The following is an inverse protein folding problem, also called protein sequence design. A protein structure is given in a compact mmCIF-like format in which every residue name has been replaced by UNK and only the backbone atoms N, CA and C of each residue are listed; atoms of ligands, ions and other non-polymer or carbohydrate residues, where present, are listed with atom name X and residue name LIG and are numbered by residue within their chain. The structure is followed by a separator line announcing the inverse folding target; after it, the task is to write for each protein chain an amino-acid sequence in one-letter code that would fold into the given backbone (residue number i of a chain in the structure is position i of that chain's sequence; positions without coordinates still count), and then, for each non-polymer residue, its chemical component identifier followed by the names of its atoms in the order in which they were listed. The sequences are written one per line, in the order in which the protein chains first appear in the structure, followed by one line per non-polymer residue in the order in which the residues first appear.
data_IF_816360826080
#
_entry.id   IF_816360826080
#
_cell.length_a   1.000
_cell.length_b   1.000
_cell.length_c   1.000
_cell.angle_alpha   90.00
_cell.angle_beta   90.00
_cell.angle_gamma   90.00
#
_symmetry.space_group_name_H-M   'P 1'
#
loop_
_entity.id
_entity.type
_entity.pdbx_description
1 polymer ?
#
# COMPACT_ATOMS: atom_id res chain seq x y z
N UNK A 1 16.38 13.93 -1.77
CA UNK A 1 15.51 13.27 -2.64
C UNK A 1 14.53 11.92 -2.25
N UNK A 2 15.58 11.31 -1.63
CA UNK A 2 14.30 10.07 -1.44
C UNK A 2 13.18 9.94 -0.65
N UNK A 3 13.58 10.66 0.57
CA UNK A 3 12.59 10.92 1.61
C UNK A 3 11.13 11.86 1.23
N UNK A 4 10.94 12.45 0.43
CA UNK A 4 9.67 13.13 -0.49
C UNK A 4 8.79 11.86 -1.16
N UNK A 5 9.72 10.67 -1.36
CA UNK A 5 8.88 9.83 -2.16
C UNK A 5 7.84 8.78 -1.66
N UNK A 6 7.91 8.63 0.15
CA UNK A 6 7.10 7.50 0.76
C UNK A 6 6.04 7.89 1.20
N UNK A 7 5.48 9.05 0.57
CA UNK A 7 3.95 9.41 0.86
C UNK A 7 2.80 8.40 -0.11
N UNK A 8 3.43 8.48 -1.21
CA UNK A 8 2.59 7.30 -2.14
C UNK A 8 2.87 5.83 -2.37
N UNK A 9 1.93 5.04 -1.74
CA UNK A 9 2.68 3.54 -2.39
C UNK A 9 3.08 2.89 -3.43
N UNK A 10 4.17 2.83 -3.24
CA UNK A 10 5.40 2.30 -4.23
C UNK A 10 5.36 1.46 -4.88
N UNK A 11 4.20 0.83 -4.52
CA UNK A 11 4.44 -1.29 -4.91
C UNK A 11 2.75 -1.00 -5.84
N UNK A 12 1.78 -0.11 -5.91
CA UNK A 12 0.66 -0.87 -6.43
C UNK A 12 0.18 0.66 -7.08
N UNK A 13 -0.36 0.71 -8.25
CA UNK A 13 -0.82 2.04 -8.71
C UNK A 13 -2.74 2.62 -8.30
N UNK A 14 -2.60 3.59 -7.59
CA UNK A 14 -3.59 4.35 -7.20
C UNK A 14 -4.55 4.41 -8.02
N UNK A 15 -5.91 4.46 -8.13
CA UNK A 15 -7.03 4.09 -8.48
C UNK A 15 -7.82 5.63 -7.93
N UNK A 16 -8.98 6.04 -8.47
CA UNK A 16 -9.63 7.23 -8.24
C UNK A 16 -9.42 8.57 -8.53
N UNK A 17 -10.04 9.83 -8.06
CA UNK A 17 -10.53 9.68 -7.12
C UNK A 17 -12.06 9.01 -6.83
N UNK A 18 -12.51 8.77 -5.75
CA UNK A 18 -13.98 7.76 -5.97
C UNK A 18 -14.90 8.92 -5.24
N UNK A 19 -16.09 9.16 -5.55
CA UNK A 19 -17.39 9.47 -5.08
C UNK A 19 -17.64 8.89 -3.44
N UNK A 20 -17.89 9.99 -2.51
CA UNK A 20 -18.00 9.17 -0.90
C UNK A 20 -19.57 8.18 -1.42
N UNK A 21 -20.36 8.40 -2.07
CA UNK A 21 -21.41 7.72 -2.58
C UNK A 21 -21.24 6.91 -3.24
N UNK A 22 -20.42 6.42 -4.18
CA UNK A 22 -19.95 5.12 -4.28
C UNK A 22 -19.63 4.24 -3.36
N UNK A 23 -18.79 4.71 -2.35
CA UNK A 23 -17.91 4.39 -1.00
C UNK A 23 -18.89 3.59 -0.50
N UNK A 24 -19.83 4.35 0.02
CA UNK A 24 -21.03 4.35 0.75
C UNK A 24 -22.01 2.97 0.36
N UNK A 25 -22.57 2.70 -1.34
CA UNK A 25 -22.64 1.74 -1.97
C UNK A 25 -21.87 0.57 -1.84
N UNK A 26 -20.38 0.92 -1.66
CA UNK A 26 -19.80 -0.34 -1.83
C UNK A 26 -19.57 -1.39 -0.49
N UNK A 27 -20.19 -0.16 0.58
CA UNK A 27 -20.61 -0.87 1.98
C UNK A 27 -21.63 -1.25 2.40
N UNK A 28 -22.89 -1.02 1.53
CA UNK A 28 -23.94 -0.98 1.57
C UNK A 28 -24.23 -0.20 2.67
N UNK A 29 -24.04 0.94 3.27
CA UNK A 29 -24.58 2.06 3.59
C UNK A 29 -25.44 3.00 3.53
N UNK A 30 -25.91 3.45 4.23
CA UNK A 30 -27.10 4.54 3.73
C UNK A 30 -26.44 5.96 3.10
N UNK A 31 -26.87 6.44 2.00
CA UNK A 31 -26.15 7.67 1.57
C UNK A 31 -27.26 9.02 1.99
N UNK A 32 -28.41 9.67 2.86
CA UNK A 32 -29.37 10.24 2.82
C UNK A 32 -28.69 11.80 3.75
N UNK A 33 -27.31 11.15 4.33
CA UNK A 33 -26.98 12.11 4.96
C UNK A 33 -25.39 12.76 4.49
N UNK A 34 -25.16 12.65 3.15
CA UNK A 34 -23.62 12.66 2.58
C UNK A 34 -23.89 13.52 1.57
N UNK A 35 -23.25 14.39 1.08
CA UNK A 35 -23.53 14.99 0.20
C UNK A 35 -21.79 14.82 -0.88
N UNK A 36 -22.46 14.51 -1.98
CA UNK A 36 -21.42 14.63 -3.01
C UNK A 36 -19.73 14.78 -3.02
N UNK A 37 -19.02 13.83 -2.25
CA UNK A 37 -17.45 14.42 -2.22
C UNK A 37 -16.74 13.30 -2.82
N UNK A 38 -15.25 14.01 -3.26
CA UNK A 38 -13.98 12.82 -3.84
C UNK A 38 -13.27 12.79 -2.71
N UNK A 39 -13.10 11.27 -2.77
CA UNK A 39 -12.52 10.90 -1.72
C UNK A 39 -10.55 10.07 -2.64
N UNK A 40 -9.99 11.06 -1.99
CA UNK A 40 -8.75 10.91 -2.81
C UNK A 40 -7.73 9.58 -2.34
N UNK A 41 -7.78 9.26 -1.48
CA UNK A 41 -6.76 8.11 -0.83
C UNK A 41 -7.71 7.32 0.36
N UNK A 42 -7.30 6.25 0.86
CA UNK A 42 -7.51 5.38 2.61
C UNK A 42 -6.23 5.56 2.82
N UNK A 43 -6.01 6.26 4.04
CA UNK A 43 -4.87 6.66 4.48
C UNK A 43 -4.74 6.44 6.35
N UNK A 44 -4.02 5.77 7.05
CA UNK A 44 -4.06 6.00 8.79
C UNK A 44 -4.29 7.28 9.19
N UNK A 45 -4.93 7.34 10.34
CA UNK A 45 -5.24 8.37 11.21
C UNK A 45 -4.45 9.83 11.32
N UNK A 46 -3.14 9.51 11.27
CA UNK A 46 -2.09 10.56 10.97
C UNK A 46 -1.80 11.23 9.90
N UNK A 47 -2.01 10.73 8.84
CA UNK A 47 -1.22 10.41 7.42
C UNK A 47 -2.56 11.52 6.70
N UNK A 48 -3.56 10.90 7.24
CA UNK A 48 -4.94 11.03 6.50
C UNK A 48 -5.35 12.92 6.19
N UNK A 49 -5.35 13.41 5.06
CA UNK A 49 -5.94 14.94 4.79
C UNK A 49 -7.23 15.19 4.93
N UNK A 50 -7.95 16.40 4.84
CA UNK A 50 -9.45 16.12 4.39
C UNK A 50 -9.74 15.73 3.14
N UNK A 51 -9.22 15.26 2.18
CA UNK A 51 -9.46 14.81 0.89
C UNK A 51 -9.58 13.36 1.25
N UNK A 52 -9.61 12.51 2.70
CA UNK A 52 -8.67 11.12 2.44
C UNK A 52 -10.03 10.46 3.20
N UNK A 53 -9.97 9.43 3.42
CA UNK A 53 -10.65 8.44 4.08
C UNK A 53 -10.02 7.80 5.21
N UNK A 54 -10.30 7.56 6.06
CA UNK A 54 -9.23 7.00 7.33
C UNK A 54 -10.02 5.17 8.15
N UNK A 55 -9.65 5.38 8.94
CA UNK A 55 -10.54 3.86 9.47
C UNK A 55 -9.60 4.10 11.42
N UNK A 56 -11.17 3.71 12.23
CA UNK A 56 -10.39 3.72 13.23
C UNK A 56 -11.52 1.92 13.92
N UNK A 57 -10.56 1.40 14.50
CA UNK A 57 -11.04 -0.12 14.72
C UNK A 57 -10.88 -0.40 16.06
N UNK A 58 -10.05 0.46 16.91
CA UNK A 58 -9.46 0.25 18.58
C UNK A 58 -9.38 1.29 19.52
N UNK A 59 -10.00 1.15 20.64
CA UNK A 59 -10.04 2.48 21.48
C UNK A 59 -8.38 2.73 21.62
N UNK A 60 -7.42 1.95 21.69
CA UNK A 60 -6.25 2.23 21.40
C UNK A 60 -5.65 3.07 21.13
N UNK A 61 -6.33 3.49 19.82
CA UNK A 61 -5.62 4.78 18.58
C UNK A 61 -6.82 5.84 19.03
N UNK A 62 -7.64 6.04 20.03
CA UNK A 62 -7.81 7.27 20.71
C UNK A 62 -7.31 8.45 20.32
N UNK A 63 -6.46 8.74 21.06
CA UNK A 63 -5.74 9.93 20.59
C UNK A 63 -4.93 10.40 19.41
N UNK A 64 -4.77 9.41 18.48
CA UNK A 64 -4.62 9.19 16.80
C UNK A 64 -5.81 9.91 16.00
N UNK A 65 -7.00 9.03 16.48
CA UNK A 65 -8.19 9.68 16.13
C UNK A 65 -8.79 10.49 16.26
N UNK A 66 -8.51 11.14 17.55
CA UNK A 66 -8.86 12.79 17.70
C UNK A 66 -8.19 13.79 17.24
N UNK A 67 -7.04 13.40 16.88
CA UNK A 67 -5.88 14.47 16.09
C UNK A 67 -6.68 14.20 14.84
N UNK A 68 -6.80 13.43 14.03
CA UNK A 68 -7.54 13.01 12.61
C UNK A 68 -7.88 14.47 11.65
N UNK A 69 -7.18 14.18 10.67
CA UNK A 69 -7.37 15.65 9.65
C UNK A 69 -8.61 14.88 8.33
N UNK A 70 -8.97 13.74 8.74
CA UNK A 70 -10.07 12.85 7.31
C UNK A 70 -11.11 13.31 7.64
N UNK A 71 -11.49 13.44 5.63
CA UNK A 71 -13.09 13.77 5.98
C UNK A 71 -14.16 12.93 6.14
N UNK A 72 -13.66 12.02 5.92
CA UNK A 72 -14.38 10.44 6.68
C UNK A 72 -13.65 9.43 7.29
N UNK A 73 -14.24 8.66 8.06
CA UNK A 73 -13.68 7.57 8.75
C UNK A 73 -14.68 6.25 9.12
N UNK A 74 -14.20 5.45 8.57
CA UNK A 74 -15.04 3.96 8.59
C UNK A 74 -14.41 3.41 9.94
N UNK A 75 -15.58 3.05 10.95
CA UNK A 75 -15.53 3.11 12.64
C UNK A 75 -16.61 2.53 12.89
N UNK A 76 -16.77 2.05 14.32
CA UNK A 76 -17.85 1.40 14.44
C UNK A 76 -19.29 2.34 15.84
N UNK A 77 -20.71 2.31 15.99
CA UNK A 77 -21.17 2.94 16.11
C UNK A 77 -20.30 3.22 18.24
N UNK A 78 -19.29 2.65 18.67
CA UNK A 78 -18.86 2.69 19.94
C UNK A 78 -18.07 3.53 19.79
N UNK A 79 -17.21 3.62 18.56
CA UNK A 79 -16.20 4.76 18.32
C UNK A 79 -16.40 5.49 17.80
N UNK A 80 -17.29 6.06 17.15
CA UNK A 80 -17.89 7.22 16.50
C UNK A 80 -17.40 8.59 16.94
N UNK A 81 -17.47 8.56 18.39
CA UNK A 81 -17.89 9.78 19.65
C UNK A 81 -16.31 10.76 19.52
N UNK A 82 -15.13 9.48 19.51
CA UNK A 82 -13.76 9.88 19.37
C UNK A 82 -13.37 10.56 18.40
N UNK A 83 -13.99 11.03 17.27
CA UNK A 83 -14.08 11.42 16.02
C UNK A 83 -13.90 13.01 15.96
N UNK A 84 -13.03 13.62 15.68
CA UNK A 84 -13.42 15.52 15.71
C UNK A 84 -14.66 15.76 14.28
N UNK A 85 -14.88 16.88 14.90
CA UNK A 85 -16.19 16.69 14.34
C UNK A 85 -16.48 17.32 13.08
N UNK A 86 -15.45 17.36 12.11
CA UNK A 86 -14.65 17.72 10.81
C UNK A 86 -14.84 16.45 10.22
N UNK A 87 -14.38 15.17 11.13
CA UNK A 87 -14.41 13.70 10.99
C UNK A 87 -15.37 13.29 10.54
N UNK A 88 -16.53 13.09 9.51
CA UNK A 88 -17.78 12.44 9.36
C UNK A 88 -17.60 10.63 9.35
N UNK A 89 -18.40 10.11 10.19
CA UNK A 89 -18.17 8.62 10.54
C UNK A 89 -19.21 7.45 9.47
N UNK A 90 -18.27 6.64 9.07
CA UNK A 90 -18.64 5.80 8.29
C UNK A 90 -19.11 4.33 9.37
N UNK A 91 -20.39 4.02 9.74
CA UNK A 91 -20.45 3.28 11.16
C UNK A 91 -20.68 1.37 10.05
N UNK A 92 -20.28 0.82 10.63
CA UNK A 92 -19.89 -0.24 10.31
C UNK A 92 -19.77 -1.66 10.90
N UNK A 93 -19.85 -2.79 10.90
CA UNK A 93 -20.14 -3.84 11.72
C UNK A 93 -18.41 -4.03 12.11
N UNK A 94 -17.93 -4.77 10.99
CA UNK A 94 -16.38 -4.90 11.11
C UNK A 94 -15.44 -3.88 10.30
N UNK A 95 -14.38 -2.63 10.94
CA UNK A 95 -14.29 -1.81 10.53
C UNK A 95 -13.30 -2.41 9.29
N UNK A 96 -11.98 -3.41 10.00
CA UNK A 96 -11.04 -3.82 8.93
C UNK A 96 -11.46 -4.64 7.56
N UNK A 97 -12.83 -5.48 7.84
CA UNK A 97 -13.27 -6.02 6.86
C UNK A 97 -13.28 -4.67 5.55
N UNK A 98 -14.41 -3.83 6.23
CA UNK A 98 -14.55 -2.45 5.39
C UNK A 98 -13.30 -1.64 4.81
N UNK A 99 -12.53 -1.70 5.53
CA UNK A 99 -11.27 -0.82 5.25
C UNK A 99 -10.45 -1.41 3.61
N UNK A 100 -10.85 -3.06 3.87
CA UNK A 100 -10.12 -4.29 3.19
C UNK A 100 -10.99 -3.85 1.99
N UNK A 101 -12.11 -4.05 1.84
CA UNK A 101 -13.28 -3.81 0.60
C UNK A 101 -13.29 -2.33 -0.17
N UNK A 102 -12.84 -1.26 0.54
CA UNK A 102 -12.28 0.45 -0.15
C UNK A 102 -11.26 0.01 -0.56
N UNK A 103 -10.48 -0.52 0.59
CA UNK A 103 -8.81 -0.36 -0.15
C UNK A 103 -8.64 -0.77 -1.36
N UNK A 104 -9.26 -2.06 -1.23
CA UNK A 104 -9.47 -2.73 -2.89
C UNK A 104 -9.33 -2.27 -3.92
N UNK A 105 -10.86 -1.12 -3.86
CA UNK A 105 -11.17 -0.31 -4.93
C UNK A 105 -10.01 0.70 -5.43
N UNK A 106 -9.56 1.42 -4.21
CA UNK A 106 -8.23 2.41 -4.71
C UNK A 106 -6.82 1.55 -5.10
N UNK A 107 -6.88 0.13 -4.72
CA UNK A 107 -5.38 -0.72 -5.54
C UNK A 107 -5.83 -1.62 -5.83
N UNK A 108 -6.63 -1.97 -6.67
CA UNK A 108 -6.57 -3.18 -7.00
C UNK A 108 -5.91 -4.51 -7.19
N UNK A 109 -4.72 -3.91 -7.33
CA UNK A 109 -3.60 -4.79 -7.88
C UNK A 109 -2.57 -5.34 -6.38
N UNK A 110 -3.60 -4.75 -5.58
CA UNK A 110 -2.80 -5.16 -3.86
C UNK A 110 -3.13 -6.37 -3.37
N UNK A 111 -4.32 -7.15 -4.31
CA UNK A 111 -4.95 -8.24 -3.35
C UNK A 111 -4.82 -9.44 -4.42
N UNK A 112 -4.23 -9.08 -5.32
CA UNK A 112 -3.27 -10.57 -6.41
C UNK A 112 -2.05 -11.06 -6.01
N UNK A 113 -1.99 -12.03 -4.98
CA UNK A 113 -1.12 -12.89 -4.78
C UNK A 113 -0.46 -13.89 -6.07
N UNK A 114 -0.75 -13.09 -7.27
CA UNK A 114 0.11 -14.21 -8.45
C UNK A 114 1.42 -13.47 -8.80
N UNK A 115 1.67 -14.51 -9.10
CA UNK A 115 3.01 -14.96 -9.59
C UNK A 115 3.92 -13.87 -10.82
N UNK A 116 5.08 -13.04 -10.75
CA UNK A 116 5.00 -12.24 -12.19
C UNK A 116 5.58 -13.11 -13.08
N UNK A 117 4.66 -13.19 -13.90
CA UNK A 117 4.60 -13.78 -15.18
C UNK A 117 5.85 -13.86 -16.27
N UNK A 118 6.70 -12.25 -15.84
CA UNK A 118 6.93 -11.41 -16.51
C UNK A 118 8.84 -11.48 -16.34
N UNK A 119 8.95 -12.19 -15.56
CA UNK A 119 10.50 -12.50 -15.09
C UNK A 119 11.09 -13.03 -16.22
N UNK A 120 12.61 -12.32 -16.49
CA UNK A 120 13.52 -12.78 -17.42
C UNK A 120 14.74 -12.85 -16.67
N UNK A 121 15.67 -13.83 -16.98
CA UNK A 121 16.87 -14.31 -16.66
C UNK A 121 17.56 -12.77 -16.27
N UNK A 122 18.59 -13.17 -15.31
CA UNK A 122 19.47 -11.69 -14.99
C UNK A 122 20.53 -11.32 -15.31
N UNK A 123 20.44 -12.24 -16.10
CA UNK A 123 21.86 -12.11 -17.41
C UNK A 123 21.47 -11.41 -18.57
N UNK A 124 20.22 -11.53 -19.00
CA UNK A 124 19.38 -10.59 -19.91
C UNK A 124 18.91 -9.12 -19.56
N UNK A 125 19.39 -8.99 -18.89
CA UNK A 125 18.79 -7.32 -18.34
C UNK A 125 20.19 -6.45 -18.11
N UNK A 126 20.05 -4.97 -17.73
CA UNK A 126 21.40 -4.53 -17.51
C UNK A 126 22.39 -4.49 -16.47
N UNK A 127 21.72 -5.55 -15.08
CA UNK A 127 22.38 -6.01 -14.13
C UNK A 127 23.29 -6.69 -14.48
N UNK A 128 23.70 -7.08 -15.60
CA UNK A 128 24.38 -8.62 -15.85
C UNK A 128 25.63 -8.15 -15.56
N UNK A 129 26.58 -6.86 -15.75
CA UNK A 129 27.36 -6.11 -15.55
C UNK A 129 27.94 -5.82 -14.25
N UNK A 130 26.83 -5.47 -13.40
CA UNK A 130 26.71 -4.59 -11.96
C UNK A 130 26.62 -5.17 -10.81
N UNK A 131 26.07 -6.39 -11.14
CA UNK A 131 26.09 -6.98 -9.61
C UNK A 131 26.59 -8.79 -9.83
N UNK A 132 27.11 -9.18 -8.49
CA UNK A 132 27.44 -10.66 -8.88
C UNK A 132 26.24 -11.85 -8.71
N UNK A 133 25.94 -12.47 -9.22
CA UNK A 133 25.09 -12.89 -9.15
C UNK A 133 25.41 -14.73 -9.78
N UNK A 134 24.55 -15.85 -9.38
CA UNK A 134 24.34 -17.11 -9.26
C UNK A 134 23.75 -17.75 -10.18
N UNK A 135 23.65 -18.59 -10.48
CA UNK A 135 22.88 -19.11 -11.43
C UNK A 135 20.95 -19.53 -11.09
N UNK A 136 20.37 -19.69 -12.52
CA UNK A 136 18.57 -18.91 -12.36
C UNK A 136 18.06 -18.08 -11.32
N UNK A 137 19.10 -16.96 -11.25
CA UNK A 137 18.74 -15.72 -10.98
C UNK A 137 17.62 -15.23 -11.86
N UNK A 138 16.86 -14.92 -11.38
CA UNK A 138 15.21 -14.16 -12.51
C UNK A 138 14.28 -13.25 -11.51
N UNK A 139 14.72 -12.08 -12.51
CA UNK A 139 14.01 -10.33 -12.69
C UNK A 139 12.80 -10.46 -12.95
N UNK A 140 12.07 -9.62 -12.54
CA UNK A 140 10.89 -9.20 -12.19
C UNK A 140 10.74 -7.47 -13.33
N UNK A 141 9.60 -7.31 -13.55
CA UNK A 141 9.27 -5.98 -13.50
C UNK A 141 9.40 -4.80 -12.64
N UNK A 142 9.65 -3.50 -12.88
CA UNK A 142 9.71 -2.58 -11.87
C UNK A 142 10.53 -2.97 -10.77
N UNK A 143 11.89 -3.50 -11.28
CA UNK A 143 12.78 -4.37 -10.04
C UNK A 143 14.34 -3.32 -10.12
N UNK A 144 14.61 -2.11 -8.80
CA UNK A 144 15.73 -1.56 -9.24
C UNK A 144 17.10 -2.40 -8.09
N UNK A 145 17.89 -2.38 -8.55
CA UNK A 145 18.79 -2.91 -7.82
C UNK A 145 20.41 -1.96 -7.82
N UNK A 146 20.67 -1.83 -6.53
CA UNK A 146 22.01 -0.72 -5.97
C UNK A 146 23.37 -1.65 -6.71
N UNK A 147 24.16 -0.71 -6.64
CA UNK A 147 25.80 -1.52 -6.88
C UNK A 147 26.14 -2.38 -5.74
N UNK A 148 27.22 -2.76 -6.09
CA UNK A 148 27.79 -3.85 -5.27
C UNK A 148 26.89 -5.24 -4.66
N UNK A 149 25.89 -5.23 -5.19
CA UNK A 149 24.81 -5.95 -4.59
C UNK A 149 25.54 -7.55 -5.09
N UNK A 150 25.05 -8.84 -4.43
CA UNK A 150 25.39 -10.13 -4.55
C UNK A 150 23.68 -10.85 -4.45
N UNK A 151 23.53 -12.31 -5.09
CA UNK A 151 22.17 -12.47 -5.03
C UNK A 151 22.95 -14.10 -5.47
N UNK A 152 22.37 -14.56 -4.50
CA UNK A 152 22.42 -16.27 -4.58
C UNK A 152 21.69 -17.12 -5.82
N UNK A 153 22.17 -18.18 -6.03
CA UNK A 153 21.45 -19.07 -7.11
C UNK A 153 20.05 -19.10 -6.76
N UNK A 154 19.49 -19.51 -7.76
CA UNK A 154 17.96 -19.72 -7.81
C UNK A 154 16.96 -19.21 -6.85
N UNK A 155 17.39 -17.10 -7.01
CA UNK A 155 16.37 -16.53 -6.61
C UNK A 155 15.56 -15.89 -7.56
N UNK A 156 14.19 -15.40 -6.94
CA UNK A 156 13.83 -14.51 -7.64
C UNK A 156 13.47 -13.79 -6.90
N UNK A 157 13.52 -12.08 -7.96
CA UNK A 157 13.36 -11.03 -7.53
C UNK A 157 12.01 -10.59 -8.70
N UNK A 158 10.92 -10.72 -7.65
CA UNK A 158 9.28 -10.45 -8.38
C UNK A 158 9.32 -8.92 -9.22
N UNK A 159 8.30 -8.46 -9.14
CA UNK A 159 7.63 -7.37 -9.80
C UNK A 159 7.89 -5.84 -8.31
N UNK A 160 8.51 -5.02 -8.83
CA UNK A 160 8.34 -4.00 -7.80
C UNK A 160 9.18 -3.72 -6.27
N UNK A 161 10.71 -4.32 -6.85
CA UNK A 161 11.37 -4.80 -5.82
C UNK A 161 12.40 -3.22 -5.98
N UNK A 162 12.86 -2.90 -4.81
CA UNK A 162 13.82 -2.18 -4.66
C UNK A 162 15.20 -2.09 -3.88
N UNK A 163 16.15 -2.52 -3.73
CA UNK A 163 17.37 -2.90 -3.10
C UNK A 163 18.37 -2.39 -3.55
N UNK A 164 18.79 -1.36 -1.96
CA UNK A 164 19.83 -0.77 -2.23
C UNK A 164 21.06 -1.34 -2.20
N UNK A 165 22.03 -0.60 -1.93
CA UNK A 165 23.48 -0.83 -2.55
C UNK A 165 24.10 -1.78 -1.25
N UNK A 166 25.31 -2.33 -1.57
CA UNK A 166 26.26 -3.38 -0.78
C UNK A 166 25.27 -4.16 -0.39
N UNK A 167 24.08 -5.13 -0.86
CA UNK A 167 22.95 -6.19 -0.26
C UNK A 167 23.17 -7.00 -0.59
N UNK A 168 23.13 -8.28 0.09
CA UNK A 168 23.34 -9.95 -0.18
C UNK A 168 21.92 -10.39 -0.15
N UNK A 169 21.31 -11.22 -0.97
CA UNK A 169 20.57 -11.64 -1.28
C UNK A 169 20.81 -13.78 -1.09
N UNK A 170 20.65 -14.36 -0.16
CA UNK A 170 21.14 -15.67 -0.06
C UNK A 170 20.46 -16.29 -1.22
N UNK A 171 20.88 -17.75 -1.77
CA UNK A 171 19.86 -18.59 -2.53
C UNK A 171 18.74 -18.70 -2.10
N UNK A 172 17.54 -19.45 -3.22
CA UNK A 172 16.67 -19.36 -3.17
C UNK A 172 15.43 -18.81 -2.67
N UNK A 173 16.07 -17.31 -2.22
CA UNK A 173 15.36 -16.14 -1.94
C UNK A 173 13.77 -16.54 -3.07
N UNK A 174 12.61 -15.90 -2.52
CA UNK A 174 11.80 -15.03 -3.56
C UNK A 174 11.03 -13.78 -2.86
N UNK A 175 11.34 -12.18 -3.37
CA UNK A 175 11.29 -11.58 -2.80
C UNK A 175 10.32 -10.43 -3.44
N UNK A 176 9.07 -10.30 -3.13
CA UNK A 176 8.35 -9.16 -4.51
C UNK A 176 7.96 -7.98 -3.33
N UNK A 177 7.35 -6.94 -3.96
CA UNK A 177 6.43 -5.69 -3.31
C UNK A 177 7.18 -5.01 -2.50
N UNK A 178 8.88 -4.91 -2.38
CA UNK A 178 9.68 -5.08 -1.40
C UNK A 178 10.44 -3.76 -1.27
N UNK A 179 11.24 -2.81 -0.24
CA UNK A 179 12.08 -1.85 0.07
C UNK A 179 12.87 -2.53 0.69
N UNK A 180 14.55 -2.68 0.17
CA UNK A 180 15.28 -2.99 1.33
C UNK A 180 16.36 -1.84 0.77
N UNK A 181 16.61 -1.39 1.99
CA UNK A 181 17.73 -0.02 2.32
C UNK A 181 19.07 -0.71 2.07
N UNK A 182 20.49 -0.12 2.24
CA UNK A 182 21.68 -0.31 2.25
C UNK A 182 22.36 -1.28 2.89
N UNK A 183 23.07 -2.15 2.45
CA UNK A 183 23.96 -3.34 3.48
C UNK A 183 23.03 -4.25 4.19
#
# INVERSE_FOLDING_TARGET
ALVKAIMSNPFFIKQGPYDILEILKLLNLNSNNFQKRNVHDVKDLLNASNDDLTFFHSKKYKELANLTKAAFCITTESLKNDLPKNCKPLIVKNVLISTSIVTSKFYPDSVNDNFDSEVTDISETTYKNKIIFGKNVLIGKNVALGSNCSIGHNTIIEKNVSIGENCSIGSNSIIRNSLIGNN
#
